data_IF_611887397384
#
_entry.id   IF_611887397384
#
_cell.length_a   1.000
_cell.length_b   1.000
_cell.length_c   1.000
_cell.angle_alpha   90.00
_cell.angle_beta   90.00
_cell.angle_gamma   90.00
#
_symmetry.space_group_name_H-M   'P 1'
#
loop_
_entity.id
_entity.type
_entity.pdbx_description
1 polymer ?
#
# COMPACT_ATOMS: atom_id res chain seq x y z
N UNK A 1 19.08 14.32 1.80
CA UNK A 1 18.46 13.93 3.35
C UNK A 1 18.71 14.60 3.99
N UNK A 2 17.61 15.58 4.68
CA UNK A 2 17.64 16.02 6.09
C UNK A 2 17.46 14.72 7.16
N UNK A 3 19.09 15.15 7.72
CA UNK A 3 18.86 14.17 9.28
C UNK A 3 18.27 14.93 10.80
N UNK A 4 18.08 16.34 10.53
CA UNK A 4 17.54 16.52 11.57
C UNK A 4 15.63 16.48 12.09
N UNK A 5 15.41 16.75 12.90
CA UNK A 5 14.04 16.35 13.12
C UNK A 5 13.48 18.02 12.26
N UNK A 6 11.69 17.91 12.14
CA UNK A 6 11.12 19.24 11.53
C UNK A 6 11.49 20.33 12.67
N UNK A 7 11.52 21.21 12.13
CA UNK A 7 11.52 22.75 13.27
C UNK A 7 9.47 22.36 14.47
N UNK A 8 8.57 21.61 13.35
CA UNK A 8 7.47 21.61 14.01
C UNK A 8 8.12 20.37 15.50
N UNK A 9 8.82 19.86 15.57
CA UNK A 9 9.22 18.68 16.26
C UNK A 9 9.26 19.58 17.68
N UNK A 10 10.21 20.40 17.69
CA UNK A 10 11.14 21.32 18.94
C UNK A 10 9.57 21.67 19.67
N UNK A 11 8.65 22.69 18.75
CA UNK A 11 7.27 22.98 19.03
C UNK A 11 6.30 21.73 19.89
N UNK A 12 6.55 20.69 19.73
CA UNK A 12 5.33 19.84 20.15
C UNK A 12 6.22 19.03 21.17
N UNK A 13 7.25 19.21 21.60
CA UNK A 13 8.22 18.49 22.51
C UNK A 13 8.61 17.54 22.12
N UNK A 14 8.42 16.83 20.89
CA UNK A 14 9.10 15.43 20.41
C UNK A 14 10.99 15.59 20.37
N UNK A 15 11.16 14.73 21.17
CA UNK A 15 12.99 14.40 21.46
C UNK A 15 13.33 12.77 20.53
N UNK A 16 14.14 13.14 19.50
CA UNK A 16 14.85 12.83 19.12
C UNK A 16 15.95 11.17 19.83
N UNK A 17 15.38 10.05 19.39
CA UNK A 17 16.26 9.09 20.39
C UNK A 17 17.98 9.32 19.87
N UNK A 18 18.65 9.76 20.86
CA UNK A 18 20.55 9.66 20.67
C UNK A 18 21.07 8.83 19.93
N UNK A 19 22.16 8.89 18.95
CA UNK A 19 22.76 7.92 18.49
C UNK A 19 23.10 6.39 18.89
N UNK A 20 22.94 6.77 20.35
CA UNK A 20 23.48 5.67 20.56
C UNK A 20 22.18 4.27 21.27
N UNK A 21 21.39 5.22 21.66
CA UNK A 21 19.75 4.61 21.46
C UNK A 21 19.63 4.09 20.08
N UNK A 22 19.74 4.87 19.39
CA UNK A 22 19.41 4.35 17.58
C UNK A 22 20.31 3.07 17.46
N UNK A 23 21.52 3.33 17.70
CA UNK A 23 22.37 1.99 17.10
C UNK A 23 21.89 1.13 18.10
N UNK A 24 21.71 0.67 19.19
CA UNK A 24 21.14 -0.17 20.00
C UNK A 24 19.87 -0.77 19.45
N UNK A 25 18.96 0.22 19.07
CA UNK A 25 17.34 -0.35 18.37
C UNK A 25 17.77 -1.35 17.08
N UNK A 26 18.68 -0.72 16.03
CA UNK A 26 18.93 -1.56 14.92
C UNK A 26 19.62 -3.18 15.20
N UNK A 27 19.40 -3.84 16.63
CA UNK A 27 20.44 -5.32 16.83
C UNK A 27 19.04 -5.92 17.75
N UNK A 28 19.67 -7.26 17.70
CA UNK A 28 18.76 -8.13 19.01
C UNK A 28 19.50 -7.80 20.05
N UNK A 29 19.02 -8.27 21.35
CA UNK A 29 19.27 -8.01 22.64
C UNK A 29 20.79 -8.97 22.63
N UNK A 30 21.98 -8.68 22.96
CA UNK A 30 23.20 -10.35 23.32
C UNK A 30 23.87 -9.61 22.01
N UNK A 31 23.56 -9.85 20.81
CA UNK A 31 24.25 -9.39 19.55
C UNK A 31 25.73 -8.97 19.80
N UNK A 32 26.78 -9.84 19.91
CA UNK A 32 27.95 -9.19 19.60
C UNK A 32 28.93 -9.32 18.47
N UNK A 33 28.17 -10.11 17.43
CA UNK A 33 28.70 -10.12 16.48
C UNK A 33 28.59 -9.45 15.44
N UNK A 34 29.53 -9.49 14.26
CA UNK A 34 29.93 -9.01 12.92
C UNK A 34 28.44 -8.18 12.25
N UNK A 35 27.41 -7.71 12.72
CA UNK A 35 26.48 -7.37 11.77
C UNK A 35 26.89 -6.35 11.18
N UNK A 36 27.41 -6.03 9.85
CA UNK A 36 28.23 -5.20 9.07
C UNK A 36 27.39 -3.76 9.79
N UNK A 37 28.64 -2.77 10.47
CA UNK A 37 28.13 -0.99 10.67
C UNK A 37 26.88 -0.82 10.80
N UNK A 38 26.01 -0.56 10.70
CA UNK A 38 24.48 -0.29 9.94
C UNK A 38 25.04 1.53 10.51
N UNK A 39 25.06 2.22 9.64
CA UNK A 39 25.40 3.44 9.57
C UNK A 39 24.36 4.39 9.78
N UNK A 40 23.90 4.68 11.11
CA UNK A 40 22.81 5.57 11.99
C UNK A 40 22.59 6.20 11.07
N UNK A 41 23.25 7.00 10.16
CA UNK A 41 22.94 8.27 9.33
C UNK A 41 21.43 7.30 8.26
N UNK A 42 21.58 6.07 8.51
CA UNK A 42 20.58 5.40 7.39
C UNK A 42 18.89 5.56 7.55
N UNK A 43 18.77 5.94 9.23
CA UNK A 43 17.67 6.12 10.09
C UNK A 43 17.76 7.90 9.98
N UNK A 44 17.25 8.61 9.56
CA UNK A 44 16.94 10.02 9.58
C UNK A 44 15.88 10.48 10.81
N UNK A 45 15.81 11.42 11.17
CA UNK A 45 14.98 11.95 12.53
C UNK A 45 13.73 11.51 11.70
N UNK A 46 12.28 11.60 12.27
CA UNK A 46 10.87 11.69 11.64
C UNK A 46 10.83 13.28 11.38
N UNK A 47 9.80 13.27 10.01
CA UNK A 47 9.55 14.70 9.65
C UNK A 47 8.10 14.94 10.40
N UNK A 48 8.49 15.46 11.86
CA UNK A 48 7.16 16.09 12.48
C UNK A 48 6.70 16.81 12.09
N UNK A 49 5.02 16.67 11.75
CA UNK A 49 4.61 18.10 10.88
C UNK A 49 2.68 17.85 11.71
N UNK A 50 2.10 19.43 11.85
CA UNK A 50 1.11 19.45 12.60
C UNK A 50 0.13 18.59 12.23
N UNK A 51 -0.64 17.83 13.34
CA UNK A 51 -1.55 16.94 13.29
C UNK A 51 -1.10 15.42 12.78
N UNK A 52 0.06 15.25 12.62
CA UNK A 52 0.69 14.15 12.78
C UNK A 52 0.85 13.02 14.46
N UNK A 53 0.69 12.05 14.20
CA UNK A 53 0.67 11.27 15.44
C UNK A 53 2.03 11.56 16.59
N UNK A 54 3.05 11.76 16.05
CA UNK A 54 3.99 11.86 16.52
C UNK A 54 4.09 13.86 17.18
N UNK A 55 3.13 14.44 16.45
CA UNK A 55 3.23 15.94 16.96
C UNK A 55 1.57 15.86 18.47
N UNK A 56 1.05 14.83 18.56
CA UNK A 56 -0.10 14.83 19.21
C UNK A 56 0.31 13.75 20.41
N UNK A 57 1.35 13.09 19.97
CA UNK A 57 1.71 12.23 21.34
C UNK A 57 3.16 12.34 20.77
N UNK A 58 3.97 13.45 21.46
CA UNK A 58 5.58 13.57 21.37
C UNK A 58 6.46 12.03 22.54
N UNK A 59 5.76 11.48 23.22
CA UNK A 59 6.26 10.46 24.09
C UNK A 59 6.12 9.12 23.36
N UNK A 60 5.10 9.06 22.77
CA UNK A 60 5.12 7.88 21.49
C UNK A 60 6.04 7.12 21.42
N UNK A 61 6.66 5.92 21.93
CA UNK A 61 7.58 5.12 22.42
C UNK A 61 8.01 4.78 20.38
N UNK A 62 9.34 4.47 20.51
CA UNK A 62 10.02 4.16 19.27
C UNK A 62 9.83 2.17 19.31
N UNK A 63 9.71 1.85 18.19
CA UNK A 63 10.11 -0.24 18.16
C UNK A 63 11.10 -0.36 17.40
N UNK A 64 11.75 -1.05 18.79
CA UNK A 64 13.19 -1.92 18.13
C UNK A 64 13.21 -3.09 17.31
N UNK A 65 14.21 -2.94 16.77
CA UNK A 65 14.22 -4.31 16.32
C UNK A 65 14.16 -5.77 17.09
N UNK A 66 14.72 -5.88 18.01
CA UNK A 66 14.07 -6.77 19.18
C UNK A 66 13.21 -7.09 19.34
N UNK A 67 12.25 -5.83 19.23
CA UNK A 67 10.58 -5.81 19.86
C UNK A 67 10.24 -6.17 18.61
N UNK A 68 10.28 -5.55 17.02
CA UNK A 68 9.77 -6.00 15.84
C UNK A 68 9.93 -7.47 15.71
N UNK A 69 11.66 -8.06 15.89
CA UNK A 69 11.72 -9.62 15.76
C UNK A 69 10.48 -10.45 16.73
N UNK A 70 10.48 -9.83 18.04
CA UNK A 70 9.75 -10.53 18.89
C UNK A 70 8.27 -10.12 18.77
N UNK A 71 8.13 -9.96 17.90
CA UNK A 71 6.10 -9.85 17.95
C UNK A 71 5.96 -11.04 17.45
N UNK A 72 5.03 -11.76 18.26
CA UNK A 72 3.98 -12.82 18.09
C UNK A 72 3.22 -12.58 17.10
N UNK A 73 3.29 -11.58 16.22
CA UNK A 73 2.17 -11.61 15.36
C UNK A 73 2.98 -11.95 13.99
N UNK A 74 3.87 -11.67 14.06
CA UNK A 74 4.90 -11.35 13.06
C UNK A 74 4.96 -12.72 12.26
N UNK A 75 5.40 -12.69 10.67
CA UNK A 75 5.06 -14.26 9.98
C UNK A 75 6.67 -14.33 9.98
N UNK A 76 7.44 -15.49 10.39
CA UNK A 76 8.47 -15.83 10.20
C UNK A 76 8.92 -16.15 8.72
N UNK A 77 10.25 -15.33 8.41
CA UNK A 77 11.06 -15.65 6.90
C UNK A 77 11.90 -16.81 7.49
N UNK A 78 11.04 -18.22 7.07
CA UNK A 78 11.42 -18.97 7.15
C UNK A 78 12.57 -19.66 5.75
N UNK A 79 13.04 -20.57 5.59
CA UNK A 79 14.18 -21.39 4.62
C UNK A 79 12.89 -21.84 3.92
N UNK A 80 11.79 -22.12 4.22
CA UNK A 80 10.48 -23.09 2.93
C UNK A 80 9.84 -21.90 2.67
N UNK A 81 9.27 -20.36 3.42
CA UNK A 81 8.55 -19.41 3.29
C UNK A 81 9.42 -17.81 3.37
N UNK A 82 9.90 -17.92 2.16
CA UNK A 82 10.90 -16.23 1.89
C UNK A 82 11.00 -15.88 1.25
N UNK A 83 9.88 -16.29 0.01
CA UNK A 83 9.80 -15.47 -1.39
C UNK A 83 8.30 -14.58 -0.86
N UNK A 84 8.29 -13.01 -1.15
CA UNK A 84 7.79 -12.31 -1.76
C UNK A 84 7.08 -12.10 -2.89
N UNK A 85 6.11 -11.96 -3.39
CA UNK A 85 5.34 -12.29 -4.70
C UNK A 85 4.39 -10.71 -5.03
N UNK A 86 4.68 -10.30 -6.26
CA UNK A 86 3.26 -9.56 -7.00
C UNK A 86 3.20 -9.92 -7.64
N UNK A 87 1.80 -10.05 -7.79
CA UNK A 87 0.87 -10.12 -8.90
C UNK A 87 0.38 -8.82 -9.77
N UNK A 88 0.41 -8.87 -10.67
CA UNK A 88 0.10 -7.60 -12.06
C UNK A 88 -1.40 -7.49 -11.59
N UNK A 89 -1.46 -6.11 -12.18
CA UNK A 89 -3.43 -6.50 -12.79
C UNK A 89 -3.90 -7.30 -13.02
N UNK A 90 -5.42 -7.86 -13.08
CA UNK A 90 -5.66 -8.60 -14.04
C UNK A 90 -5.78 -8.38 -15.77
N UNK A 91 -5.65 -9.18 -16.19
CA UNK A 91 -6.08 -8.51 -18.15
C UNK A 91 -7.82 -8.51 -17.96
N UNK A 92 -8.11 -8.50 -19.28
CA UNK A 92 -9.27 -8.46 -19.48
C UNK A 92 -9.94 -9.29 -21.03
N UNK A 93 -10.33 -10.16 -20.94
CA UNK A 93 -11.49 -10.96 -21.94
C UNK A 93 -11.98 -9.69 -22.81
N UNK A 94 -12.15 -9.90 -24.09
CA UNK A 94 -13.01 -9.49 -24.84
C UNK A 94 -14.33 -9.09 -24.64
N UNK A 95 -15.00 -9.60 -24.09
CA UNK A 95 -16.77 -9.27 -23.49
C UNK A 95 -16.25 -8.65 -22.18
N UNK A 96 -15.53 -8.99 -21.48
CA UNK A 96 -15.17 -8.08 -19.98
C UNK A 96 -14.60 -6.29 -20.42
N UNK A 97 -14.62 -6.60 -21.23
CA UNK A 97 -13.61 -5.17 -21.78
C UNK A 97 -13.81 -3.92 -21.21
N UNK A 98 -14.98 -3.76 -21.23
CA UNK A 98 -16.27 -3.23 -20.52
C UNK A 98 -15.65 -2.37 -19.19
N UNK A 99 -15.18 -3.11 -18.15
CA UNK A 99 -14.89 -3.17 -16.93
C UNK A 99 -13.31 -1.99 -17.12
N UNK A 100 -12.68 -2.59 -18.09
CA UNK A 100 -11.13 -1.03 -18.01
C UNK A 100 -11.78 -0.04 -18.00
N UNK A 101 -13.11 0.76 -18.83
CA UNK A 101 -13.63 1.90 -18.68
C UNK A 101 -13.44 2.51 -17.14
N UNK A 102 -13.71 1.29 -16.16
CA UNK A 102 -13.88 1.68 -14.65
C UNK A 102 -12.90 2.05 -14.02
N UNK A 103 -11.59 1.80 -14.68
CA UNK A 103 -10.46 2.49 -14.18
C UNK A 103 -9.59 3.61 -14.24
N UNK A 104 -10.78 4.56 -15.23
CA UNK A 104 -10.87 5.86 -15.60
C UNK A 104 -11.75 6.43 -14.38
N UNK A 105 -11.26 7.70 -13.88
CA UNK A 105 -12.03 8.77 -12.90
C UNK A 105 -12.21 9.73 -13.86
N UNK A 106 -13.73 10.22 -13.52
CA UNK A 106 -14.55 11.00 -13.93
C UNK A 106 -14.47 12.16 -13.53
N UNK A 107 -13.03 12.83 -13.95
CA UNK A 107 -12.70 14.19 -13.88
C UNK A 107 -13.11 15.10 -15.37
N UNK A 108 -13.33 16.29 -14.62
CA UNK A 108 -14.39 17.15 -15.93
C UNK A 108 -13.01 17.85 -16.88
N UNK A 109 -11.70 17.89 -16.59
CA UNK A 109 -10.52 18.62 -17.61
C UNK A 109 -9.70 17.79 -17.78
N UNK A 110 -9.23 17.97 -18.97
CA UNK A 110 -8.01 17.79 -19.75
C UNK A 110 -7.10 16.37 -18.85
N UNK A 111 -7.26 14.92 -19.20
CA UNK A 111 -6.57 14.25 -18.96
C UNK A 111 -5.51 14.06 -19.07
N UNK A 112 -4.47 13.99 -18.48
CA UNK A 112 -3.08 13.87 -18.66
C UNK A 112 -3.03 12.21 -18.49
N UNK A 113 -2.44 11.48 -19.51
CA UNK A 113 -2.60 10.29 -19.90
C UNK A 113 -1.50 10.20 -18.65
N UNK A 114 -2.20 9.26 -17.59
CA UNK A 114 -1.23 8.72 -16.21
C UNK A 114 -1.06 6.88 -16.79
N UNK A 115 -0.04 6.78 -16.78
CA UNK A 115 0.53 5.67 -17.15
C UNK A 115 0.42 4.80 -15.80
N UNK A 116 -0.01 3.74 -15.62
CA UNK A 116 -0.06 2.47 -14.60
C UNK A 116 1.33 2.13 -14.54
N UNK A 117 1.90 2.20 -13.30
CA UNK A 117 2.71 1.81 -12.36
C UNK A 117 2.69 0.68 -13.56
N UNK A 118 4.35 0.28 -13.43
CA UNK A 118 4.89 -1.00 -14.13
C UNK A 118 5.28 -1.89 -12.95
N UNK A 119 4.61 -2.94 -12.98
CA UNK A 119 4.54 -3.76 -11.73
C UNK A 119 6.46 -4.34 -11.39
N UNK A 120 6.84 -4.54 -12.73
CA UNK A 120 8.30 -4.78 -12.01
C UNK A 120 9.24 -3.42 -11.10
N UNK A 121 8.37 -2.07 -11.51
CA UNK A 121 9.15 -0.95 -10.65
C UNK A 121 8.75 -1.67 -8.63
N UNK A 122 7.35 -1.85 -8.98
CA UNK A 122 7.30 -2.12 -7.48
C UNK A 122 7.65 -3.44 -7.24
N UNK A 123 8.02 -4.50 -7.89
CA UNK A 123 8.93 -5.36 -7.32
C UNK A 123 10.91 -4.98 -6.96
N UNK A 124 10.86 -4.00 -8.16
CA UNK A 124 12.11 -3.55 -7.46
C UNK A 124 12.16 -2.80 -6.39
N UNK A 125 11.19 -2.36 -5.97
CA UNK A 125 11.08 -1.00 -4.85
C UNK A 125 11.28 -1.92 -3.92
N UNK A 126 10.18 -3.17 -3.86
CA UNK A 126 9.92 -4.01 -2.61
C UNK A 126 11.07 -4.77 -2.39
N UNK A 127 11.89 -5.52 -3.05
CA UNK A 127 13.22 -5.44 -3.22
C UNK A 127 14.44 -5.06 -2.61
N UNK A 128 14.42 -3.35 -3.33
CA UNK A 128 15.43 -2.71 -1.94
C UNK A 128 15.03 -2.30 -0.93
N UNK A 129 13.43 -2.65 -0.18
CA UNK A 129 13.12 -2.66 1.03
C UNK A 129 13.36 -4.03 2.06
N UNK A 130 12.58 -4.87 1.28
CA UNK A 130 12.73 -6.04 2.06
C UNK A 130 14.28 -6.52 1.16
N UNK A 131 15.70 -6.17 2.03
CA UNK A 131 16.66 -6.62 1.49
C UNK A 131 16.97 -8.33 1.87
N UNK A 132 17.43 -9.13 1.49
CA UNK A 132 17.89 -10.22 1.38
C UNK A 132 16.60 -11.19 1.36
N UNK A 133 15.34 -10.98 1.18
CA UNK A 133 14.31 -11.42 1.08
C UNK A 133 14.07 -11.69 -0.47
N UNK A 134 14.02 -12.68 -1.32
CA UNK A 134 13.68 -12.71 -3.12
C UNK A 134 11.64 -11.94 -2.59
N UNK A 135 12.23 -11.03 -3.79
CA UNK A 135 10.95 -10.65 -4.63
C UNK A 135 10.83 -10.54 -5.98
N UNK A 136 9.63 -11.06 -6.48
CA UNK A 136 9.31 -12.06 -7.83
C UNK A 136 8.02 -11.31 -7.97
N UNK A 137 7.69 -11.34 -9.42
CA UNK A 137 6.57 -10.89 -9.98
C UNK A 137 6.01 -12.17 -10.23
N UNK A 138 4.68 -12.69 -9.55
CA UNK A 138 3.98 -14.18 -10.01
C UNK A 138 3.40 -13.85 -11.29
N UNK A 139 3.86 -14.80 -11.71
CA UNK A 139 2.20 -15.03 -13.34
C UNK A 139 1.85 -16.01 -12.96
N UNK A 140 0.34 -15.72 -13.16
CA UNK A 140 -0.71 -16.33 -12.93
C UNK A 140 -1.57 -17.03 -14.17
N UNK A 141 -1.16 -17.63 -15.08
CA UNK A 141 -2.07 -18.58 -16.21
C UNK A 141 -3.44 -18.06 -15.89
N UNK A 142 -4.00 -17.30 -17.60
CA UNK A 142 -5.39 -16.57 -17.42
C UNK A 142 -5.66 -16.03 -16.62
N UNK A 143 -5.05 -15.08 -15.92
CA UNK A 143 -5.26 -14.06 -15.22
C UNK A 143 -5.62 -12.33 -15.44
N UNK A 144 -7.42 -13.11 -15.30
CA UNK A 144 -8.03 -11.60 -16.27
C UNK A 144 -9.36 -11.69 -15.69
N UNK A 145 -10.19 -10.45 -15.96
CA UNK A 145 -11.74 -10.25 -15.79
C UNK A 145 -12.52 -10.90 -17.28
N UNK A 146 -13.49 -11.42 -16.38
CA UNK A 146 -14.67 -12.17 -17.44
C UNK A 146 -15.83 -11.40 -17.25
N UNK A 147 -16.61 -11.97 -18.46
CA UNK A 147 -18.11 -11.57 -18.15
C UNK A 147 -18.87 -12.33 -16.83
N UNK A 148 -19.95 -11.99 -15.89
CA UNK A 148 -20.34 -13.18 -15.12
C UNK A 148 -21.60 -13.23 -15.76
N UNK A 149 -22.19 -14.74 -15.64
CA UNK A 149 -23.27 -15.44 -16.40
C UNK A 149 -24.60 -14.20 -15.90
N UNK A 150 -25.41 -14.24 -16.77
CA UNK A 150 -26.59 -13.49 -16.43
C UNK A 150 -26.81 -12.24 -15.89
N UNK A 151 -25.51 -11.26 -15.97
CA UNK A 151 -25.52 -10.28 -15.81
C UNK A 151 -25.24 -9.50 -16.61
N UNK A 152 -26.16 -7.94 -16.89
CA UNK A 152 -25.84 -7.16 -17.69
C UNK A 152 -24.78 -6.27 -17.41
N UNK A 153 -23.95 -5.95 -19.23
CA UNK A 153 -22.94 -5.48 -19.12
C UNK A 153 -22.83 -3.87 -18.71
N UNK A 154 -23.69 -3.19 -19.06
CA UNK A 154 -23.91 -1.89 -18.19
C UNK A 154 -23.96 -1.70 -16.87
N UNK A 155 -24.43 -2.69 -16.00
CA UNK A 155 -24.57 -2.08 -14.44
C UNK A 155 -24.44 -3.69 -13.86
N UNK A 156 -23.45 -4.80 -14.03
CA UNK A 156 -23.03 -5.62 -13.81
C UNK A 156 -22.77 -5.98 -11.83
N UNK A 157 -23.64 -6.75 -10.94
CA UNK A 157 -23.70 -6.83 -9.99
C UNK A 157 -22.48 -7.79 -9.48
N UNK A 158 -21.98 -8.59 -10.57
CA UNK A 158 -20.78 -9.26 -10.47
C UNK A 158 -19.86 -9.18 -11.78
N UNK A 159 -18.42 -9.32 -11.77
CA UNK A 159 -17.88 -9.57 -12.55
C UNK A 159 -16.62 -10.87 -12.42
N UNK A 160 -16.87 -11.89 -13.39
CA UNK A 160 -16.07 -12.82 -12.76
C UNK A 160 -14.19 -12.11 -13.09
N UNK A 161 -13.71 -13.08 -12.00
CA UNK A 161 -11.84 -12.90 -12.45
C UNK A 161 -11.73 -14.37 -12.42
N UNK A 162 -11.22 -14.48 -13.67
CA UNK A 162 -10.47 -16.21 -13.93
C UNK A 162 -9.38 -16.31 -13.28
N UNK A 163 -8.55 -17.72 -12.98
CA UNK A 163 -7.36 -17.72 -12.25
C UNK A 163 -7.68 -19.36 -12.42
N UNK A 164 -6.69 -20.00 -13.60
CA UNK A 164 -6.80 -21.06 -13.98
C UNK A 164 -7.84 -21.61 -14.37
N UNK A 165 -8.05 -22.26 -13.74
CA UNK A 165 -8.99 -23.59 -14.38
C UNK A 165 -10.47 -22.67 -13.50
N UNK A 166 -10.33 -22.06 -12.39
CA UNK A 166 -11.65 -21.26 -11.49
C UNK A 166 -11.79 -20.05 -12.18
N UNK A 167 -13.48 -19.15 -12.13
CA UNK A 167 -13.64 -18.45 -11.91
C UNK A 167 -14.09 -18.14 -10.66
N UNK A 168 -13.40 -16.85 -9.92
CA UNK A 168 -14.39 -16.07 -8.76
C UNK A 168 -15.30 -15.11 -9.23
N UNK A 169 -16.38 -14.90 -8.75
CA UNK A 169 -17.11 -13.84 -8.89
C UNK A 169 -16.76 -12.86 -7.99
N UNK A 170 -16.43 -11.28 -8.53
CA UNK A 170 -16.12 -10.30 -7.82
C UNK A 170 -17.16 -9.25 -7.76
N UNK A 171 -17.88 -8.79 -6.58
CA UNK A 171 -18.74 -7.96 -6.51
C UNK A 171 -18.30 -6.64 -6.95
N UNK A 172 -19.26 -6.02 -7.31
CA UNK A 172 -19.43 -4.36 -7.84
C UNK A 172 -20.60 -4.00 -7.31
N UNK A 173 -20.23 -2.24 -7.59
CA UNK A 173 -21.16 -1.34 -7.34
C UNK A 173 -20.52 0.27 -7.69
N UNK A 174 -21.22 0.53 -7.90
CA UNK A 174 -20.91 2.45 -8.00
C UNK A 174 -20.53 3.43 -7.01
N UNK A 175 -19.66 3.78 -7.55
CA UNK A 175 -18.73 4.50 -6.37
C UNK A 175 -19.59 5.35 -5.80
N UNK A 176 -19.91 5.60 -4.41
CA UNK A 176 -20.80 6.77 -3.56
C UNK A 176 -20.63 8.26 -4.38
N UNK A 177 -19.30 8.33 -3.77
CA UNK A 177 -18.58 9.48 -4.08
C UNK A 177 -18.64 10.12 -6.17
N UNK A 178 -18.53 9.03 -7.34
CA UNK A 178 -18.83 9.15 -8.39
C UNK A 178 -17.71 9.75 -8.96
N UNK A 179 -16.69 9.50 -8.26
CA UNK A 179 -15.20 9.65 -8.54
C UNK A 179 -14.39 8.69 -9.20
N UNK A 180 -14.87 7.57 -9.14
CA UNK A 180 -14.66 6.53 -10.89
C UNK A 180 -16.60 6.04 -10.98
N UNK A 181 -16.32 5.28 -12.00
CA UNK A 181 -17.72 4.70 -12.56
C UNK A 181 -18.60 3.93 -11.51
N UNK A 182 -17.39 2.35 -11.13
CA UNK A 182 -17.82 1.07 -10.05
C UNK A 182 -16.52 1.14 -9.44
N UNK A 183 -17.04 0.12 -8.43
CA UNK A 183 -15.70 -0.10 -7.31
C UNK A 183 -15.55 -1.92 -7.60
N UNK A 184 -14.76 -2.56 -7.33
CA UNK A 184 -14.80 -3.78 -7.11
C UNK A 184 -14.74 -4.43 -5.23
N UNK A 185 -15.29 -5.01 -5.05
CA UNK A 185 -15.20 -5.31 -3.28
C UNK A 185 -13.70 -5.88 -3.57
N UNK A 186 -12.88 -5.70 -1.92
CA UNK A 186 -12.14 -6.33 -1.71
C UNK A 186 -11.60 -7.13 -0.87
N UNK A 187 -12.92 -7.64 -0.14
CA UNK A 187 -12.27 -9.11 0.38
C UNK A 187 -12.75 -10.02 -0.66
N UNK A 188 -13.65 -10.06 -1.79
CA UNK A 188 -13.94 -11.19 -2.93
C UNK A 188 -12.30 -11.27 -3.61
N UNK A 189 -11.39 -10.08 -3.52
CA UNK A 189 -9.97 -10.07 -4.29
C UNK A 189 -8.75 -10.39 -3.41
N UNK A 190 -9.45 -10.25 -2.19
CA UNK A 190 -8.35 -10.98 -0.24
C UNK A 190 -8.76 -12.78 -1.19
N UNK A 191 -10.08 -13.19 -1.32
CA UNK A 191 -10.17 -14.20 -1.44
C UNK A 191 -9.50 -14.80 -2.86
N UNK A 192 -9.10 -14.34 -3.42
CA UNK A 192 -8.53 -14.49 -4.83
C UNK A 192 -6.97 -14.58 -4.51
N UNK A 193 -6.60 -13.74 -4.24
CA UNK A 193 -5.53 -13.55 -3.22
C UNK A 193 -4.23 -14.37 -2.43
N UNK A 194 -5.58 -15.09 -1.44
CA UNK A 194 -5.51 -16.33 -1.32
C UNK A 194 -5.23 -17.28 -1.65
N UNK A 195 -6.04 -17.70 -2.28
CA UNK A 195 -6.58 -18.90 -3.50
C UNK A 195 -5.03 -19.50 -4.32
N UNK A 196 -4.16 -17.97 -4.74
CA UNK A 196 -3.37 -17.99 -5.60
C UNK A 196 -2.01 -17.92 -4.66
N UNK A 197 -2.04 -18.11 -3.61
CA UNK A 197 -0.53 -17.73 -3.19
C UNK A 197 0.39 -18.92 -3.01
N UNK A 198 1.36 -18.52 -3.40
CA UNK A 198 2.27 -19.91 -3.51
C UNK A 198 2.63 -20.53 -1.45
N UNK A 199 2.89 -22.19 -2.18
CA UNK A 199 3.55 -22.31 -0.51
C UNK A 199 4.65 -21.96 -0.24
N UNK A 200 5.90 -21.09 -1.02
CA UNK A 200 6.82 -20.76 -0.16
C UNK A 200 6.77 -19.09 -0.44
N UNK A 201 6.00 -18.81 -0.69
CA UNK A 201 5.34 -17.30 -0.17
C UNK A 201 6.16 -16.95 0.73
N UNK A 202 6.52 -15.93 1.40
CA UNK A 202 6.69 -15.36 2.73
C UNK A 202 5.39 -14.41 2.68
N UNK A 203 5.03 -13.27 1.49
CA UNK A 203 4.04 -13.36 1.28
C UNK A 203 3.03 -12.65 0.19
N UNK A 204 1.88 -12.24 -0.74
CA UNK A 204 1.83 -12.21 -1.98
C UNK A 204 0.88 -10.56 -2.13
N UNK A 205 1.21 -9.82 -2.96
CA UNK A 205 0.81 -8.72 -2.80
C UNK A 205 0.25 -8.68 -4.70
N UNK A 206 -1.07 -8.52 -4.33
CA UNK A 206 -1.97 -8.51 -5.71
C UNK A 206 -2.66 -7.02 -5.93
N UNK A 207 -1.64 -6.78 -7.35
CA UNK A 207 -2.40 -5.21 -7.83
C UNK A 207 -3.33 -4.82 -8.64
N UNK A 208 -4.08 -4.25 -8.25
CA UNK A 208 -5.68 -3.62 -8.94
C UNK A 208 -5.77 -1.79 -9.24
N UNK A 209 -6.15 -1.65 -10.72
CA UNK A 209 -6.32 -0.30 -11.14
C UNK A 209 -7.48 0.34 -10.68
N UNK A 210 -8.62 -0.80 -10.40
CA UNK A 210 -10.34 -0.36 -10.33
C UNK A 210 -9.92 0.18 -8.96
N UNK A 211 -10.81 0.96 -8.47
CA UNK A 211 -11.34 1.61 -7.50
C UNK A 211 -11.98 0.56 -6.04
N UNK A 212 -11.91 0.46 -4.83
CA UNK A 212 -11.98 -0.55 -4.29
C UNK A 212 -13.19 -0.29 -3.26
N UNK A 213 -13.92 -1.07 -2.38
CA UNK A 213 -14.55 -1.14 -1.29
C UNK A 213 -14.44 -1.97 -0.23
N UNK A 214 -14.89 -2.43 1.02
CA UNK A 214 -14.90 -3.34 1.74
C UNK A 214 -16.64 -3.80 1.78
N UNK A 215 -17.22 -3.00 2.67
CA UNK A 215 -18.65 -2.87 3.01
C UNK A 215 -19.50 -1.50 2.18
N UNK A 216 -20.77 -1.21 3.08
CA UNK A 216 -21.27 -0.27 2.56
C UNK A 216 -20.90 0.95 3.54
N UNK A 217 -20.52 1.05 4.44
CA UNK A 217 -20.21 2.07 5.36
C UNK A 217 -18.95 2.58 5.02
N UNK A 218 -18.02 2.33 3.45
CA UNK A 218 -16.91 2.66 3.05
C UNK A 218 -17.38 4.11 1.88
N UNK A 219 -16.77 4.74 1.67
CA UNK A 219 -16.48 5.33 0.63
C UNK A 219 -15.89 4.93 -0.38
N UNK A 220 -14.45 4.25 0.16
CA UNK A 220 -13.69 3.54 -0.79
C UNK A 220 -12.58 2.91 -0.11
N UNK A 221 -11.76 2.35 -0.63
CA UNK A 221 -10.99 1.98 0.54
C UNK A 221 -9.32 2.04 -0.90
N UNK A 222 -7.71 1.75 -0.36
CA UNK A 222 -7.52 1.88 -1.39
C UNK A 222 -6.14 0.72 -1.77
N UNK A 223 -6.96 -0.47 -0.44
CA UNK A 223 -6.11 -1.84 -0.38
C UNK A 223 -6.16 -2.05 0.89
N UNK A 224 -6.04 -3.71 0.92
CA UNK A 224 -6.14 -4.18 2.58
C UNK A 224 -4.77 -4.90 2.18
N UNK A 225 -4.59 -5.42 3.77
CA UNK A 225 -3.83 -6.52 3.79
C UNK A 225 -4.03 -7.32 5.06
N UNK A 226 -4.01 -9.05 5.20
CA UNK A 226 -4.30 -9.91 6.26
C UNK A 226 -3.27 -10.57 6.32
N UNK A 227 -2.12 -10.08 6.96
CA UNK A 227 -1.18 -10.68 7.79
C UNK A 227 -0.93 -12.21 8.07
N UNK A 228 -2.04 -12.81 8.60
CA UNK A 228 -2.00 -13.88 8.79
C UNK A 228 -2.40 -15.08 7.77
N UNK A 229 -2.76 -14.51 7.00
CA UNK A 229 -3.25 -15.20 5.81
C UNK A 229 -1.80 -14.58 4.58
N UNK A 230 -1.06 -13.96 4.82
CA UNK A 230 0.18 -13.59 3.97
C UNK A 230 -0.09 -12.74 2.58
N UNK A 231 -1.01 -12.22 2.44
CA UNK A 231 -1.83 -11.67 1.12
C UNK A 231 -2.13 -10.01 1.36
N UNK A 232 -1.98 -9.04 0.34
CA UNK A 232 -2.49 -7.91 0.42
C UNK A 232 -3.36 -7.82 -1.00
N UNK A 233 -3.90 -6.63 -1.26
CA UNK A 233 -4.44 -6.19 -2.02
C UNK A 233 -4.68 -5.09 -2.06
N UNK A 234 -3.83 -4.01 -3.32
CA UNK A 234 -3.35 -2.67 -3.20
C UNK A 234 -3.83 -2.25 -4.56
N UNK A 235 -4.79 -0.96 -4.98
CA UNK A 235 -5.66 -0.46 -5.68
C UNK A 235 -4.78 1.05 -5.94
N UNK A 236 -4.16 1.31 -7.71
CA UNK A 236 -3.93 1.98 -7.90
C UNK A 236 -4.60 3.64 -8.43
N UNK A 237 -6.05 3.15 -7.83
CA UNK A 237 -6.77 4.25 -8.99
C UNK A 237 -7.36 5.53 -8.17
N UNK A 238 -6.88 5.58 -7.06
CA UNK A 238 -7.31 6.76 -6.38
C UNK A 238 -5.82 7.18 -6.25
N UNK A 239 -4.61 6.55 -6.83
CA UNK A 239 -3.43 7.19 -6.76
C UNK A 239 -3.37 7.80 -8.18
N UNK A 240 -3.95 8.65 -8.22
CA UNK A 240 -4.45 9.38 -9.96
C UNK A 240 -3.87 10.74 -9.61
N UNK A 241 -2.46 10.94 -10.42
CA UNK A 241 -2.06 12.33 -10.52
C UNK A 241 -3.77 13.57 -11.17
N UNK A 242 -4.26 12.98 -11.75
CA UNK A 242 -5.85 13.66 -12.52
C UNK A 242 -6.77 13.89 -10.77
N UNK A 243 -6.69 13.10 -10.14
CA UNK A 243 -6.95 13.54 -8.69
C UNK A 243 -6.75 14.80 -7.61
N UNK A 244 -5.76 14.77 -7.88
CA UNK A 244 -5.00 16.06 -6.77
C UNK A 244 -6.03 17.04 -6.08
N UNK A 245 -6.28 17.70 -7.67
CA UNK A 245 -6.96 18.67 -7.17
C UNK A 245 -8.31 18.57 -6.52
N UNK A 246 -9.44 17.63 -6.99
CA UNK A 246 -10.28 16.81 -6.16
C UNK A 246 -9.98 16.14 -4.84
N UNK A 247 -9.24 15.52 -4.61
CA UNK A 247 -8.48 15.17 -3.28
C UNK A 247 -8.25 16.24 -2.19
N UNK A 248 -7.80 17.43 -2.93
CA UNK A 248 -7.91 18.71 -2.15
C UNK A 248 -9.27 19.26 -2.06
N UNK A 249 -10.37 19.27 -2.78
CA UNK A 249 -11.70 19.62 -2.33
C UNK A 249 -12.41 18.77 -1.68
N UNK A 250 -11.93 17.20 -1.48
CA UNK A 250 -12.77 16.68 -0.83
C UNK A 250 -12.51 16.39 0.98
N UNK A 251 -10.92 16.97 0.95
CA UNK A 251 -10.00 17.32 1.90
C UNK A 251 -11.02 18.26 2.57
N UNK A 252 -11.17 19.55 1.79
CA UNK A 252 -11.85 21.21 2.60
C UNK A 252 -12.98 20.78 2.90
N UNK A 253 -14.30 19.18 2.41
CA UNK A 253 -15.48 18.90 3.01
C UNK A 253 -15.41 18.02 3.75
N UNK A 254 -14.17 18.08 4.66
CA UNK A 254 -14.17 16.85 5.85
C UNK A 254 -14.46 15.93 5.71
N UNK A 255 -14.25 15.33 4.92
CA UNK A 255 -14.78 13.77 4.01
C UNK A 255 -13.64 13.03 4.45
N UNK A 256 -13.11 13.01 5.77
CA UNK A 256 -12.09 12.52 6.33
C UNK A 256 -12.88 10.52 6.46
N UNK A 257 -12.43 10.17 5.76
CA UNK A 257 -12.41 8.45 6.69
C UNK A 257 -11.59 8.84 7.60
N UNK A 258 -12.47 8.66 9.26
CA UNK A 258 -11.32 8.48 10.63
C UNK A 258 -10.11 7.31 10.37
N UNK A 259 -9.02 7.42 10.14
CA UNK A 259 -7.96 6.56 10.06
C UNK A 259 -8.18 6.41 11.55
N UNK A 260 -9.00 5.50 12.19
CA UNK A 260 -8.98 5.86 14.01
C UNK A 260 -8.38 4.10 14.08
N UNK A 261 -7.71 3.09 13.22
CA UNK A 261 -6.64 2.40 13.96
C UNK A 261 -5.23 2.57 13.43
N UNK A 262 -4.76 3.49 13.79
CA UNK A 262 -3.25 3.70 13.81
C UNK A 262 -2.24 2.78 14.70
N UNK A 263 -2.68 1.71 15.18
CA UNK A 263 -1.60 0.63 15.93
C UNK A 263 -0.88 0.21 14.90
N UNK A 264 0.06 0.73 14.78
CA UNK A 264 1.52 -0.19 14.42
C UNK A 264 1.84 -0.22 12.33
N UNK A 265 2.09 0.95 12.27
CA UNK A 265 2.49 1.50 10.98
C UNK A 265 3.90 0.80 10.39
N UNK A 266 4.34 0.06 9.82
CA UNK A 266 5.37 -0.29 9.56
C UNK A 266 5.87 0.42 8.35
N UNK A 267 6.69 1.42 8.32
CA UNK A 267 7.10 2.42 7.08
C UNK A 267 7.99 1.97 6.20
N UNK A 268 7.58 1.26 4.75
CA UNK A 268 8.73 0.79 3.96
C UNK A 268 8.75 1.46 3.27
N UNK A 269 10.10 2.59 3.24
CA UNK A 269 10.99 3.15 2.33
C UNK A 269 10.64 4.29 1.35
N UNK A 270 11.91 4.74 0.46
CA UNK A 270 11.17 5.67 -0.54
C UNK A 270 12.40 5.12 -1.33
N UNK A 271 11.68 5.74 -3.18
CA UNK A 271 12.20 5.63 -4.37
C UNK A 271 11.72 6.54 -4.90
N UNK A 272 12.75 7.07 -5.92
CA UNK A 272 11.97 8.13 -6.62
C UNK A 272 11.73 7.44 -8.14
N UNK A 273 10.42 7.11 -8.40
CA UNK A 273 10.34 7.21 -9.84
C UNK A 273 8.96 8.72 -9.93
N UNK A 274 9.07 9.47 -10.83
CA UNK A 274 7.96 10.67 -11.03
C UNK A 274 7.80 11.15 -9.87
N UNK A 275 8.29 11.66 -9.00
CA UNK A 275 7.54 12.16 -8.02
C UNK A 275 6.48 11.54 -7.13
N UNK A 276 6.41 10.43 -6.90
CA UNK A 276 5.52 10.00 -6.07
C UNK A 276 5.86 8.82 -5.36
N UNK A 277 5.69 8.22 -4.09
CA UNK A 277 6.19 6.89 -3.52
C UNK A 277 5.19 6.20 -3.15
N UNK A 278 4.98 4.82 -3.41
CA UNK A 278 4.18 3.89 -2.74
C UNK A 278 4.68 3.33 -1.70
N UNK A 279 4.18 3.52 -0.24
CA UNK A 279 4.07 2.55 0.29
C UNK A 279 3.11 1.40 0.48
N UNK A 280 3.58 0.35 0.82
CA UNK A 280 2.82 -1.24 0.96
C UNK A 280 3.15 -1.88 2.28
N UNK A 281 2.20 -1.36 3.13
CA UNK A 281 2.43 -1.92 4.45
C UNK A 281 1.72 -3.48 4.81
N UNK A 282 2.17 -4.29 5.16
CA UNK A 282 1.87 -5.66 5.80
C UNK A 282 1.85 -5.78 7.25
N UNK A 283 0.24 -5.51 7.82
CA UNK A 283 -0.08 -5.49 9.29
C UNK A 283 0.41 -7.07 9.99
N UNK A 284 0.77 -6.81 11.47
CA UNK A 284 0.83 -8.31 11.84
C UNK A 284 -0.56 -9.18 12.26
N UNK A 285 -0.20 -10.32 12.15
CA UNK A 285 -1.62 -11.31 12.29
C UNK A 285 -2.82 -11.16 12.88
N UNK A 286 -2.96 -10.39 13.98
CA UNK A 286 -3.92 -10.71 14.62
C UNK A 286 -4.55 -8.85 14.89
N UNK A 287 -3.99 -8.07 13.73
CA UNK A 287 -4.49 -6.76 13.22
C UNK A 287 -5.13 -6.81 12.53
N UNK A 288 -6.45 -6.11 12.20
CA UNK A 288 -7.53 -5.58 11.25
C UNK A 288 -7.44 -4.11 10.44
N UNK A 289 -5.79 -4.17 10.02
CA UNK A 289 -5.88 -2.62 9.32
C UNK A 289 -7.07 -1.88 8.44
N UNK A 290 -8.00 -1.48 8.22
CA UNK A 290 -8.84 -1.20 7.06
C UNK A 290 -7.96 -0.44 6.29
N UNK A 291 -7.61 -0.22 5.70
CA UNK A 291 -6.82 0.12 5.11
C UNK A 291 -4.50 0.37 5.05
N UNK A 292 -4.62 -0.56 3.64
CA UNK A 292 -3.00 -0.18 2.96
C UNK A 292 -2.99 1.43 3.05
N UNK A 293 -2.29 1.99 3.69
CA UNK A 293 -2.06 3.07 3.68
C UNK A 293 -0.84 3.28 2.59
N UNK A 294 -1.28 3.65 1.35
CA UNK A 294 -0.15 4.20 0.01
C UNK A 294 -0.03 6.01 0.57
N UNK A 295 0.77 6.19 1.44
CA UNK A 295 1.27 7.54 1.28
C UNK A 295 1.87 8.19 0.17
N UNK A 296 1.04 8.72 -0.84
CA UNK A 296 1.40 9.88 -1.40
C UNK A 296 1.76 11.41 -0.90
N UNK A 297 3.04 11.24 -1.25
CA UNK A 297 3.60 12.61 -0.46
C UNK A 297 3.90 13.26 -1.66
N UNK A 298 3.03 14.25 -1.87
CA UNK A 298 3.11 15.38 -3.30
C UNK A 298 4.45 16.26 -2.62
N UNK A 299 5.41 16.50 -3.49
CA UNK A 299 6.38 17.76 -3.10
C UNK A 299 6.15 18.52 -4.28
N UNK A 300 5.42 19.85 -3.80
CA UNK A 300 4.67 20.97 -4.86
C UNK A 300 6.51 21.26 -5.81
N UNK A 301 6.64 21.66 -6.94
CA UNK A 301 7.72 21.73 -7.42
C UNK A 301 8.02 23.15 -7.06
N UNK A 302 9.42 23.41 -6.88
CA UNK A 302 9.90 24.37 -6.54
C UNK A 302 10.79 25.04 -7.65
N UNK A 303 10.20 25.91 -8.23
CA UNK A 303 11.02 26.07 -9.74
C UNK A 303 12.99 26.81 -9.28
N UNK A 304 13.51 26.49 -9.25
CA UNK A 304 14.69 27.01 -9.37
C UNK A 304 14.98 28.10 -10.39
N UNK A 305 14.59 29.28 -10.14
CA UNK A 305 15.08 30.31 -10.42
C UNK A 305 16.38 30.21 -9.94
N UNK A 306 17.48 30.31 -11.14
CA UNK A 306 18.92 30.58 -11.24
C UNK A 306 19.68 32.01 -11.29
N UNK A 307 20.51 32.36 -10.74
CA UNK A 307 20.84 32.57 -9.19
C UNK A 307 20.68 33.76 -8.37
#
# INVERSE_FOLDING_TARGET
MCYNTSPHAAEVGYKQPSLKERTAATRPAGSQGQYGRIDPSIFPAPLVLPGDDLALDPEYPPQSFQEWLGEKDRNDVTSDRRTVYVVAPPDYDEDAYFAKAWTSPRVSKTQHPVVAPNPQDVVGYLAAFYHGVPVKLLRIPDFRFVPWDGQSRSAPRFIGLAVSDECIGIRTRACPDKVYPRQLNLDDLLDVAISILPKDAYALCLLVNHDLYEDADDTFVCGRAYGGSRVAVVSSARYCPTLDEVQIQLLLRGQRQKAEDLKRIVSLGCSPVNGRIICIVFPPKDQFIPTVIVVTLAFPNVSHSKP
#
